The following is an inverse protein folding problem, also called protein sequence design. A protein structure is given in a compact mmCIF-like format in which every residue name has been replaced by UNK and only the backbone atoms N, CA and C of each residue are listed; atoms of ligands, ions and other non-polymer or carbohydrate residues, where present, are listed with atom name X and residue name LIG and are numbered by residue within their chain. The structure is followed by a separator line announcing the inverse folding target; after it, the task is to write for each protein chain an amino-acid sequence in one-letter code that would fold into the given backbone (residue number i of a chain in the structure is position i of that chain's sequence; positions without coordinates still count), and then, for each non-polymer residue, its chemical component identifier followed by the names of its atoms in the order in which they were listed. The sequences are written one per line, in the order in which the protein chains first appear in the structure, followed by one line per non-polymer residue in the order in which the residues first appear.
data_IF_577814949726
#
_entry.id   IF_577814949726
#
_cell.length_a   1.000
_cell.length_b   1.000
_cell.length_c   1.000
_cell.angle_alpha   90.00
_cell.angle_beta   90.00
_cell.angle_gamma   90.00
#
_symmetry.space_group_name_H-M   'P 1'
#
loop_
_entity.id
_entity.type
_entity.pdbx_description
1 polymer ?
#
# COMPACT_ATOMS: atom_id res chain seq x y z
N UNK A 1 2.25 -9.12 6.83
CA UNK A 1 1.99 -9.19 5.26
C UNK A 1 0.49 -9.57 5.44
N UNK A 2 -0.32 -8.89 4.41
CA UNK A 2 -1.31 -9.44 4.26
C UNK A 2 -1.99 -9.85 2.83
N UNK A 3 -1.95 -10.78 1.93
CA UNK A 3 -2.66 -10.73 0.61
C UNK A 3 -4.12 -10.68 0.69
N UNK A 4 -4.45 -10.00 -0.20
CA UNK A 4 -5.82 -9.69 0.19
C UNK A 4 -6.49 -10.83 -0.78
N UNK A 5 -6.10 -11.40 -1.70
CA UNK A 5 -6.65 -12.46 -2.54
C UNK A 5 -8.02 -11.90 -3.39
N UNK A 6 -8.79 -11.08 -3.01
CA UNK A 6 -9.80 -10.60 -3.12
C UNK A 6 -10.05 -9.12 -3.53
N UNK A 7 -10.11 -8.36 -4.84
CA UNK A 7 -10.04 -7.02 -4.50
C UNK A 7 -11.37 -6.22 -4.93
N UNK A 8 -12.48 -6.72 -4.72
CA UNK A 8 -13.76 -6.29 -4.32
C UNK A 8 -13.72 -5.51 -2.88
N UNK A 9 -13.93 -5.03 -2.62
CA UNK A 9 -14.46 -3.98 -1.70
C UNK A 9 -15.26 -4.37 -0.70
N UNK A 10 -16.68 -4.75 -1.39
CA UNK A 10 -18.13 -5.57 -0.93
C UNK A 10 -17.41 -6.90 -0.30
N UNK A 11 -16.74 -7.82 -0.87
CA UNK A 11 -15.95 -8.91 -0.61
C UNK A 11 -14.36 -9.17 0.21
N UNK A 12 -14.13 -8.22 0.53
CA UNK A 12 -12.96 -7.79 0.88
C UNK A 12 -12.69 -8.35 3.09
N UNK A 13 -11.70 -8.87 3.14
CA UNK A 13 -11.80 -9.57 4.46
C UNK A 13 -11.20 -8.39 5.40
N UNK A 14 -12.10 -7.38 5.94
CA UNK A 14 -12.13 -6.53 6.78
C UNK A 14 -11.86 -7.05 7.94
N UNK A 15 -12.22 -8.21 8.30
CA UNK A 15 -12.13 -8.72 9.58
C UNK A 15 -10.30 -9.02 9.74
N UNK A 16 -10.20 -9.95 8.89
CA UNK A 16 -8.41 -9.82 9.17
C UNK A 16 -7.52 -8.29 8.73
N UNK A 17 -7.67 -7.44 8.01
CA UNK A 17 -7.41 -6.39 7.75
C UNK A 17 -7.25 -5.49 9.29
N UNK A 18 -8.85 -5.33 9.60
CA UNK A 18 -9.11 -4.74 11.05
C UNK A 18 -8.25 -5.28 11.98
N UNK A 19 -7.98 -6.59 12.20
CA UNK A 19 -7.41 -6.72 13.40
C UNK A 19 -5.94 -6.46 13.28
N UNK A 20 -5.42 -6.58 11.88
CA UNK A 20 -3.30 -5.88 11.69
C UNK A 20 -3.39 -4.84 12.16
N UNK A 21 -4.74 -3.90 12.02
CA UNK A 21 -4.17 -2.22 11.62
C UNK A 21 -4.29 -2.04 13.29
N UNK A 22 -5.64 -2.58 14.19
CA UNK A 22 -5.38 -2.57 15.92
C UNK A 22 -4.41 -2.94 16.18
N UNK A 23 -3.37 -3.53 16.06
CA UNK A 23 -2.10 -3.89 16.51
C UNK A 23 -1.23 -3.41 16.48
N UNK A 24 -0.98 -2.53 14.97
CA UNK A 24 0.08 -2.03 13.93
C UNK A 24 -0.11 -0.56 13.90
N UNK A 25 -1.29 0.09 14.05
CA UNK A 25 -1.73 1.45 13.84
C UNK A 25 -1.50 1.89 12.59
N UNK A 26 -0.93 1.54 11.78
CA UNK A 26 -0.16 1.91 10.38
C UNK A 26 -0.77 0.96 9.25
N UNK A 27 -0.53 1.14 8.06
CA UNK A 27 -1.17 0.47 6.53
C UNK A 27 0.31 0.92 5.58
N UNK A 28 0.57 -0.16 4.86
CA UNK A 28 0.97 0.34 3.72
C UNK A 28 0.68 -0.48 2.68
N UNK A 29 -0.27 0.29 1.68
CA UNK A 29 -0.39 -0.75 0.35
C UNK A 29 0.59 -0.53 -0.51
N UNK A 30 0.27 -2.06 -1.03
CA UNK A 30 1.50 -2.22 -2.85
C UNK A 30 0.82 -2.61 -3.40
N UNK A 31 1.23 -1.56 -4.88
CA UNK A 31 0.26 -2.18 -6.12
C UNK A 31 1.97 -2.02 -6.91
N UNK A 32 1.53 -2.81 -8.17
CA UNK A 32 2.97 -3.25 -8.58
C UNK A 32 3.05 -1.59 -9.99
N UNK A 33 1.72 -1.55 -10.29
CA UNK A 33 1.72 -0.70 -11.77
C UNK A 33 2.29 1.03 -11.22
N UNK A 34 1.50 1.90 -12.23
CA UNK A 34 1.78 3.17 -12.15
C UNK A 34 0.75 3.69 -10.74
N UNK A 35 0.78 4.70 -10.46
CA UNK A 35 0.03 5.51 -9.42
C UNK A 35 -1.43 6.13 -10.14
N UNK A 36 -2.55 6.12 -9.45
CA UNK A 36 -3.76 6.86 -10.15
C UNK A 36 -4.78 6.07 -9.40
N UNK A 37 -6.36 5.76 -10.07
CA UNK A 37 -7.30 5.52 -9.61
C UNK A 37 -7.59 4.19 -9.57
N UNK A 38 -6.10 3.37 -9.12
CA UNK A 38 -6.12 1.82 -8.68
C UNK A 38 -7.10 1.18 -7.68
N UNK A 39 -6.99 -0.10 -7.61
CA UNK A 39 -7.53 -0.53 -6.05
C UNK A 39 -6.76 -0.07 -5.26
N UNK A 40 -5.72 0.47 -5.27
CA UNK A 40 -5.11 0.82 -3.80
C UNK A 40 -5.64 1.99 -3.23
N UNK A 41 -5.94 3.01 -4.28
CA UNK A 41 -6.43 3.98 -4.09
C UNK A 41 -7.84 3.77 -3.45
N UNK A 42 -8.51 2.78 -4.02
CA UNK A 42 -10.32 2.82 -3.30
C UNK A 42 -9.95 2.27 -1.48
N UNK A 43 -9.09 0.78 -1.93
CA UNK A 43 -8.78 0.47 -0.16
C UNK A 43 -8.37 1.11 0.50
N UNK A 44 -7.18 1.88 0.45
CA UNK A 44 -7.17 3.27 1.43
C UNK A 44 -8.18 3.95 2.28
N UNK A 45 -9.16 4.42 0.74
CA UNK A 45 -10.33 5.26 1.27
C UNK A 45 -11.06 4.02 2.59
N UNK A 46 -11.52 3.24 1.86
CA UNK A 46 -12.48 2.06 3.12
C UNK A 46 -11.66 1.49 4.12
N UNK A 47 -10.39 1.63 3.80
CA UNK A 47 -9.61 1.42 5.69
C UNK A 47 -9.65 3.07 6.24
N UNK A 48 -9.55 4.15 5.64
CA UNK A 48 -9.75 5.21 6.58
C UNK A 48 -11.12 5.16 6.90
N UNK A 49 -12.10 5.10 6.10
CA UNK A 49 -13.39 5.41 6.44
C UNK A 49 -13.53 4.33 7.63
N UNK A 50 -13.20 2.92 7.89
CA UNK A 50 -13.41 2.29 8.45
C UNK A 50 -12.92 2.12 9.76
N UNK A 51 -11.63 2.58 10.03
CA UNK A 51 -10.62 2.15 11.03
C UNK A 51 -9.62 4.00 10.88
N UNK A 52 -10.06 4.72 10.70
CA UNK A 52 -9.29 5.67 10.70
C UNK A 52 -8.96 5.98 12.68
N UNK A 53 -9.72 6.21 13.80
CA UNK A 53 -9.51 5.85 15.11
C UNK A 53 -8.48 5.25 15.38
N UNK A 54 -8.03 4.12 14.44
CA UNK A 54 -6.91 3.12 15.22
C UNK A 54 -5.52 3.50 14.23
N UNK A 55 -5.35 4.44 13.06
CA UNK A 55 -4.44 4.89 12.50
C UNK A 55 -3.54 5.90 12.89
N UNK A 56 -1.89 5.67 13.85
CA UNK A 56 -1.63 6.99 13.68
C UNK A 56 -0.74 7.77 12.62
N UNK A 57 -0.74 7.18 11.64
CA UNK A 57 -0.25 8.03 10.62
C UNK A 57 -1.38 7.83 8.92
N UNK A 58 -1.31 8.78 8.23
CA UNK A 58 -2.01 8.17 6.73
C UNK A 58 -2.01 6.89 6.26
N UNK A 59 -2.58 6.33 5.52
CA UNK A 59 -2.83 5.00 5.07
C UNK A 59 -1.68 5.23 3.65
N UNK A 60 0.13 4.71 3.78
CA UNK A 60 1.01 4.96 3.04
C UNK A 60 0.39 3.53 1.64
N UNK A 61 1.21 4.41 0.55
CA UNK A 61 1.05 3.31 -0.63
C UNK A 61 2.41 3.42 -1.13
N UNK A 62 2.60 2.33 -2.24
CA UNK A 62 3.79 2.33 -2.70
C UNK A 62 3.13 1.58 -4.22
N UNK A 63 3.52 2.15 -5.44
CA UNK A 63 3.18 2.10 -7.07
C UNK A 63 4.66 2.13 -7.58
N UNK A 64 4.36 1.88 -8.77
CA UNK A 64 6.11 1.94 -9.61
C UNK A 64 5.69 3.33 -10.20
N UNK A 65 6.38 3.72 -11.13
CA UNK A 65 6.50 5.48 -11.75
C UNK A 65 5.11 5.41 -12.55
N UNK A 66 4.91 6.83 -13.01
CA UNK A 66 3.88 6.91 -14.23
C UNK A 66 3.80 6.20 -15.28
N UNK A 67 4.85 5.92 -15.93
CA UNK A 67 5.39 5.21 -17.07
C UNK A 67 4.64 4.00 -17.05
N UNK A 68 4.39 3.27 -18.00
CA UNK A 68 3.88 2.15 -18.43
C UNK A 68 4.72 1.38 -18.65
N UNK A 69 4.38 0.30 -18.67
CA UNK A 69 5.62 -1.08 -18.81
C UNK A 69 5.41 -0.99 -20.39
N UNK A 70 6.75 -1.83 -20.49
CA UNK A 70 6.99 -2.17 -22.33
C UNK A 70 8.35 -3.30 -22.35
N UNK A 71 7.83 -3.77 -22.90
CA UNK A 71 8.28 -4.71 -23.85
C UNK A 71 10.35 -5.25 -23.36
N UNK A 72 10.96 -3.33 -23.42
CA UNK A 72 12.40 -3.56 -22.83
C UNK A 72 12.53 -3.84 -21.32
N UNK A 73 12.83 -4.60 -21.03
CA UNK A 73 13.53 -5.20 -19.66
C UNK A 73 13.66 -4.17 -18.78
N UNK A 74 14.53 -3.17 -19.28
CA UNK A 74 14.80 -1.75 -18.27
C UNK A 74 14.18 -1.02 -18.07
N UNK A 75 13.16 -0.42 -19.28
CA UNK A 75 11.89 0.42 -19.07
C UNK A 75 11.27 -0.33 -18.14
N UNK A 76 10.79 -1.82 -18.39
CA UNK A 76 9.66 -2.43 -17.66
C UNK A 76 10.29 -2.17 -15.83
N UNK A 77 11.64 -3.00 -16.15
CA UNK A 77 12.07 -2.42 -14.56
C UNK A 77 12.01 -1.02 -13.87
N UNK A 78 12.35 0.02 -14.91
CA UNK A 78 11.67 1.36 -14.06
C UNK A 78 10.52 1.40 -14.13
N UNK A 79 9.23 1.05 -14.86
CA UNK A 79 8.07 1.26 -14.67
C UNK A 79 7.15 0.62 -13.84
N UNK A 80 7.79 -0.33 -13.25
CA UNK A 80 7.03 -1.37 -12.16
C UNK A 80 7.38 -1.00 -10.33
N UNK A 81 7.25 -1.61 -9.60
CA UNK A 81 7.31 -1.55 -8.31
C UNK A 81 8.13 -2.76 -7.87
N UNK A 82 9.09 -3.09 -7.10
CA UNK A 82 9.53 -4.18 -6.61
C UNK A 82 10.04 -3.78 -5.26
N UNK A 83 10.94 -4.62 -5.07
CA UNK A 83 11.58 -4.77 -3.71
C UNK A 83 11.87 -3.32 -3.27
N UNK A 84 12.70 -2.62 -3.61
CA UNK A 84 13.97 -1.61 -3.68
C UNK A 84 12.33 -0.22 -3.08
N UNK A 85 11.55 -0.18 -3.86
CA UNK A 85 9.79 0.36 -3.77
C UNK A 85 9.17 0.54 -2.22
N UNK A 86 9.33 -1.13 -2.14
CA UNK A 86 8.75 -1.53 -0.86
C UNK A 86 9.29 -0.73 0.24
N UNK A 87 11.04 -0.84 0.36
CA UNK A 87 11.57 -1.10 1.80
C UNK A 87 11.72 0.36 1.76
N UNK A 88 11.78 1.18 0.41
CA UNK A 88 11.47 3.22 0.70
C UNK A 88 10.30 3.19 1.21
N UNK A 89 9.20 2.75 1.06
CA UNK A 89 7.67 2.82 1.74
C UNK A 89 7.66 1.99 2.76
N UNK A 90 7.99 1.10 3.50
CA UNK A 90 8.55 0.92 4.69
C UNK A 90 9.41 1.72 5.70
N UNK A 91 10.09 2.29 5.02
CA UNK A 91 11.22 3.33 5.58
C UNK A 91 10.56 4.36 5.75
N UNK A 92 9.76 4.90 5.06
CA UNK A 92 8.74 5.93 5.63
C UNK A 92 7.49 5.69 6.25
N UNK A 93 6.87 4.92 6.16
CA UNK A 93 6.29 4.01 7.38
C UNK A 93 6.45 4.43 9.20
N UNK A 94 7.90 3.92 9.09
CA UNK A 94 8.78 4.13 10.16
C UNK A 94 9.11 5.15 10.44
N UNK A 95 10.02 6.12 9.63
CA UNK A 95 10.27 7.39 9.50
C UNK A 95 9.03 8.37 9.78
N UNK A 96 7.86 7.90 9.62
CA UNK A 96 6.01 8.88 10.28
C UNK A 96 5.62 8.49 11.74
N UNK A 97 6.18 7.08 12.13
CA UNK A 97 6.54 6.41 13.49
C UNK A 97 7.12 7.50 14.14
N UNK A 98 7.74 8.60 14.07
CA UNK A 98 8.91 8.74 15.05
C UNK A 98 10.06 7.91 15.14
N UNK A 99 9.87 6.87 14.62
CA UNK A 99 10.95 5.30 14.62
C UNK A 99 11.94 5.71 13.74
N UNK A 100 12.94 6.50 14.83
CA UNK A 100 14.34 6.74 13.77
C UNK A 100 15.45 5.76 14.74
N UNK A 101 16.40 4.87 13.80
CA UNK A 101 16.41 4.31 13.89
C UNK A 101 18.47 4.54 13.23
#
# INVERSE_FOLDING_TARGET
MIDLRWLDTASMDWETIGESIKKTNNVLLVEQGSPGPGYTSRIATEITERFFDYLDQPVQRVYGSQSTPTISKVLERAALAYEPEIEAGIARVRRNLGQQA
#
